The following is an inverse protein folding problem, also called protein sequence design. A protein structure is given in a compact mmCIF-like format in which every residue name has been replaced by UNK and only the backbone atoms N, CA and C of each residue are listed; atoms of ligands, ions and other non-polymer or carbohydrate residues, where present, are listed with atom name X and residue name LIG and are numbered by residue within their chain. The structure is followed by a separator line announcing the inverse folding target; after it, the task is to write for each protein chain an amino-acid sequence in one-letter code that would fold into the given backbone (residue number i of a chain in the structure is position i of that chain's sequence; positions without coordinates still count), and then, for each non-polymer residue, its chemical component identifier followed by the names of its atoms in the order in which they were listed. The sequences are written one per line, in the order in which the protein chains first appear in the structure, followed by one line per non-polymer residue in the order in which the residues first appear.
data_IF_331704813434
#
_entry.id   IF_331704813434
#
_cell.length_a   1.000
_cell.length_b   1.000
_cell.length_c   1.000
_cell.angle_alpha   90.00
_cell.angle_beta   90.00
_cell.angle_gamma   90.00
#
_symmetry.space_group_name_H-M   'P 1'
#
loop_
_entity.id
_entity.type
_entity.pdbx_description
1 polymer ?
#
# COMPACT_ATOMS: atom_id res chain seq x y z
N UNK A 1 -0.82 -5.54 -2.63
CA UNK A 1 0.38 -5.70 -2.08
C UNK A 1 0.91 -4.20 -2.13
N UNK A 2 1.63 -4.18 -0.81
CA UNK A 2 1.96 -2.75 -0.39
C UNK A 2 3.34 -2.99 -0.31
N UNK A 3 4.41 -1.71 -1.05
CA UNK A 3 5.63 -1.68 -1.10
C UNK A 3 5.85 -0.09 -0.41
N UNK A 4 6.53 -0.68 1.05
CA UNK A 4 6.86 0.25 2.26
C UNK A 4 8.30 -0.03 2.75
N UNK A 5 8.41 1.10 3.97
CA UNK A 5 9.64 1.03 4.53
C UNK A 5 9.53 0.03 5.79
N UNK A 6 9.94 -0.50 5.79
CA UNK A 6 9.57 -1.98 7.09
C UNK A 6 8.39 -2.81 6.48
N UNK A 7 7.81 -3.71 7.13
CA UNK A 7 6.53 -4.69 6.68
C UNK A 7 5.81 -4.58 7.94
N UNK A 8 4.68 -5.15 7.46
CA UNK A 8 2.97 -4.95 8.42
C UNK A 8 3.22 -5.49 9.72
N UNK A 9 4.41 -5.77 10.03
CA UNK A 9 4.36 -6.53 11.66
C UNK A 9 5.17 -5.31 12.42
N UNK A 10 6.63 -4.60 11.59
CA UNK A 10 7.36 -3.67 12.24
C UNK A 10 7.56 -2.42 10.77
N UNK A 11 6.55 -1.37 10.68
CA UNK A 11 6.66 -0.36 9.74
C UNK A 11 7.57 0.72 10.37
N UNK A 12 8.29 1.04 9.51
CA UNK A 12 9.93 1.85 10.05
C UNK A 12 9.35 3.29 9.55
N UNK A 13 8.25 3.78 8.90
CA UNK A 13 7.85 5.21 9.06
C UNK A 13 6.58 5.89 8.74
N UNK A 14 6.13 6.53 9.57
CA UNK A 14 4.68 7.24 10.02
C UNK A 14 3.57 7.05 8.51
N UNK A 15 4.28 7.13 7.56
CA UNK A 15 2.88 7.15 6.10
C UNK A 15 3.13 5.05 6.40
N UNK A 16 3.68 4.74 6.04
CA UNK A 16 4.31 3.29 6.06
C UNK A 16 3.15 2.48 6.84
N UNK A 17 3.20 2.94 8.37
CA UNK A 17 1.74 2.71 9.53
C UNK A 17 0.59 2.98 9.19
N UNK A 18 0.45 4.06 8.56
CA UNK A 18 -1.20 4.79 8.14
C UNK A 18 -1.40 3.66 7.33
N UNK A 19 -0.93 3.15 6.26
CA UNK A 19 -1.25 2.38 5.29
C UNK A 19 -1.74 1.02 5.95
N UNK A 20 -0.57 0.60 6.81
CA UNK A 20 -0.93 -1.20 7.74
C UNK A 20 -2.22 -0.64 8.04
N UNK A 21 -2.16 0.35 9.02
CA UNK A 21 -3.37 0.59 10.36
C UNK A 21 -4.70 0.32 9.08
N UNK A 22 -4.93 1.02 7.80
CA UNK A 22 -6.07 1.04 7.23
C UNK A 22 -6.01 -0.71 7.16
N UNK A 23 -5.48 -1.01 6.50
CA UNK A 23 -5.67 -2.23 6.04
C UNK A 23 -5.90 -3.29 7.01
N UNK A 24 -5.05 -3.14 8.17
CA UNK A 24 -5.70 -4.32 9.60
C UNK A 24 -7.15 -4.09 9.79
N UNK A 25 -7.20 -2.35 9.73
CA UNK A 25 -8.60 -1.96 10.31
C UNK A 25 -9.60 -3.07 9.20
N UNK A 26 -9.68 -2.80 7.82
CA UNK A 26 -10.63 -3.44 6.33
C UNK A 26 -10.48 -4.83 6.79
N UNK A 27 -9.71 -5.51 7.53
CA UNK A 27 -9.29 -7.21 7.92
C UNK A 27 -8.93 -8.16 6.20
N UNK A 28 -8.45 -7.37 5.33
CA UNK A 28 -8.49 -8.14 4.35
C UNK A 28 -6.88 -8.75 4.03
N UNK A 29 -6.74 -9.47 3.30
CA UNK A 29 -5.26 -10.04 3.39
C UNK A 29 -4.43 -9.60 1.98
N UNK A 30 -3.22 -8.94 2.54
CA UNK A 30 -2.03 -8.14 1.90
C UNK A 30 -1.09 -8.30 2.27
N UNK A 31 0.05 -8.46 1.10
CA UNK A 31 0.97 -9.16 1.44
C UNK A 31 1.82 -7.64 1.14
N UNK A 32 3.05 -7.38 2.09
CA UNK A 32 4.27 -6.23 2.09
C UNK A 32 5.32 -6.74 1.46
N UNK A 33 6.17 -5.37 0.94
CA UNK A 33 7.93 -5.51 0.31
C UNK A 33 8.27 -4.80 1.41
N UNK A 34 9.70 -5.16 1.65
CA UNK A 34 10.31 -3.74 2.48
C UNK A 34 11.10 -3.29 1.70
N UNK A 35 10.93 -1.87 1.46
CA UNK A 35 11.51 -1.63 0.19
C UNK A 35 13.53 -0.90 0.82
N UNK A 36 13.46 -0.97 1.99
CA UNK A 36 14.87 -0.45 2.79
C UNK A 36 15.49 -1.63 2.57
N UNK A 37 14.75 -3.21 1.96
CA UNK A 37 16.18 -4.20 1.90
C UNK A 37 16.51 -4.26 0.72
N UNK A 38 15.88 -3.06 -0.24
CA UNK A 38 16.24 -3.50 -1.93
C UNK A 38 16.53 -2.53 -2.34
N UNK A 39 17.76 -1.55 -2.97
CA UNK A 39 17.77 -0.23 -3.29
C UNK A 39 16.59 0.07 -4.75
N UNK A 40 17.22 -1.57 -5.45
CA UNK A 40 17.01 -1.96 -7.02
C UNK A 40 15.23 -1.75 -6.66
N UNK A 41 14.98 -2.49 -6.10
CA UNK A 41 13.16 -2.36 -5.85
C UNK A 41 12.37 -1.32 -5.43
N UNK A 42 13.25 -0.66 -4.40
CA UNK A 42 12.44 0.87 -3.79
C UNK A 42 12.47 1.84 -5.12
N UNK A 43 13.82 1.87 -5.74
CA UNK A 43 14.13 2.74 -7.30
C UNK A 43 12.70 1.89 -8.54
N UNK A 44 12.64 0.64 -9.02
CA UNK A 44 12.05 0.42 -9.66
C UNK A 44 10.64 0.60 -9.37
N UNK A 45 9.93 0.17 -8.29
CA UNK A 45 8.41 0.40 -7.74
C UNK A 45 8.13 2.42 -8.29
N UNK A 46 9.64 3.02 -8.12
CA UNK A 46 8.87 4.40 -8.45
C UNK A 46 8.77 4.80 -9.94
N UNK A 47 9.69 3.81 -10.45
CA UNK A 47 9.80 4.13 -11.92
C UNK A 47 8.58 3.49 -12.56
N UNK A 48 8.04 2.18 -12.22
CA UNK A 48 7.21 1.61 -12.70
C UNK A 48 5.61 2.55 -12.07
N UNK A 49 5.51 2.95 -11.09
CA UNK A 49 4.20 3.30 -11.15
C UNK A 49 4.27 4.98 -11.30
N UNK A 50 5.79 5.52 -11.91
CA UNK A 50 5.95 7.09 -11.92
C UNK A 50 5.13 7.94 -10.81
N UNK A 51 5.44 7.55 -9.81
CA UNK A 51 5.22 7.79 -8.27
C UNK A 51 6.46 7.77 -7.38
N UNK A 52 6.51 8.94 -6.98
CA UNK A 52 8.02 9.42 -6.18
C UNK A 52 8.10 8.90 -4.92
N UNK A 53 7.03 8.61 -4.12
CA UNK A 53 7.60 8.49 -2.89
C UNK A 53 6.60 6.71 -2.29
N UNK A 54 7.09 6.56 -1.16
CA UNK A 54 6.80 5.11 -0.38
C UNK A 54 5.89 5.76 0.69
N UNK A 55 4.74 4.87 1.18
CA UNK A 55 4.49 4.01 0.37
C UNK A 55 4.04 3.90 -0.66
N UNK A 56 3.48 2.78 -1.41
CA UNK A 56 3.03 2.33 -2.57
C UNK A 56 1.65 1.26 -2.88
N UNK A 57 0.48 1.54 -2.99
CA UNK A 57 -0.55 0.31 -2.43
C UNK A 57 -0.85 0.09 -4.25
N UNK A 58 -0.82 -1.31 -4.05
CA UNK A 58 -1.19 -2.30 -5.56
C UNK A 58 -2.27 -3.13 -5.14
N UNK A 59 -3.22 -2.94 -5.81
CA UNK A 59 -4.57 -3.61 -5.57
C UNK A 59 -5.04 -5.12 -6.79
N UNK A 60 -5.04 -5.98 -7.56
CA UNK A 60 -4.80 -6.64 -8.33
C UNK A 60 -3.72 -6.23 -9.44
N UNK A 61 -2.66 -5.69 -8.87
CA UNK A 61 -1.56 -5.30 -9.90
C UNK A 61 -1.50 -4.08 -10.53
N UNK A 62 -2.74 -2.98 -10.05
CA UNK A 62 -2.82 -1.88 -10.27
C UNK A 62 -2.44 -0.96 -9.22
N UNK A 63 -1.47 0.04 -9.79
CA UNK A 63 -1.17 1.03 -8.84
C UNK A 63 -2.86 1.27 -8.15
N UNK A 64 -2.57 1.92 -7.04
CA UNK A 64 -3.72 2.33 -6.11
C UNK A 64 -3.63 4.24 -5.59
N UNK A 65 -1.87 3.72 -5.01
CA UNK A 65 -1.17 5.48 -4.70
C UNK A 65 -0.94 5.28 -3.05
N UNK A 66 -0.38 6.45 -2.73
CA UNK A 66 0.28 6.64 -1.24
C UNK A 66 -0.77 6.11 0.11
N UNK A 67 -0.06 6.73 1.05
CA UNK A 67 -0.80 6.90 2.46
C UNK A 67 -1.78 8.20 1.62
N UNK A 68 -1.79 9.26 0.89
CA UNK A 68 -2.83 10.29 1.37
C UNK A 68 -3.87 9.66 0.63
N UNK A 69 -3.59 9.06 -0.32
CA UNK A 69 -4.55 8.24 -1.33
C UNK A 69 -5.78 7.23 -0.87
N UNK A 70 -4.98 6.29 0.07
CA UNK A 70 -5.65 5.23 0.70
C UNK A 70 -6.36 5.98 2.16
N UNK A 71 -6.09 6.83 2.71
CA UNK A 71 -6.39 7.58 3.66
C UNK A 71 -7.64 7.45 3.53
N UNK A 72 -7.89 8.89 1.86
CA UNK A 72 -9.33 9.80 1.82
C UNK A 72 -10.05 8.19 0.89
N UNK A 73 -9.82 7.61 0.28
CA UNK A 73 -10.37 6.18 -0.14
C UNK A 73 -10.98 5.68 0.89
N UNK A 74 -10.00 5.33 2.05
CA UNK A 74 -10.51 4.94 3.79
C UNK A 74 -11.87 5.59 3.80
N UNK A 75 -11.63 6.95 4.25
CA UNK A 75 -12.60 8.02 4.66
C UNK A 75 -13.78 8.24 4.15
N UNK A 76 -14.05 7.90 2.68
CA UNK A 76 -15.23 8.05 1.57
C UNK A 76 -15.93 6.30 1.84
N UNK A 77 -15.11 5.64 2.63
CA UNK A 77 -15.91 4.21 2.29
C UNK A 77 -15.62 3.63 0.84
N UNK A 78 -14.69 4.00 -0.45
CA UNK A 78 -14.48 3.52 -1.43
C UNK A 78 -13.53 2.21 -1.68
N UNK A 79 -12.97 2.76 -0.62
CA UNK A 79 -11.70 1.41 -0.21
C UNK A 79 -11.86 -0.18 0.38
N UNK A 80 -13.07 0.43 0.66
CA UNK A 80 -13.82 -1.25 1.22
C UNK A 80 -14.15 -1.90 0.11
N UNK A 81 -15.02 -0.68 -1.22
CA UNK A 81 -15.49 -1.40 -2.15
C UNK A 81 -14.69 -1.68 -3.37
N UNK A 82 -13.42 -1.19 -3.13
CA UNK A 82 -12.58 -1.71 -4.06
C UNK A 82 -12.09 -2.84 -3.44
N UNK A 83 -11.92 -2.82 -2.41
CA UNK A 83 -11.20 -4.49 -1.98
C UNK A 83 -12.15 -5.32 -2.22
N UNK A 84 -13.23 -5.18 -2.24
CA UNK A 84 -14.64 -6.45 -1.89
C UNK A 84 -14.45 -6.67 -3.82
N UNK A 85 -14.62 -5.92 -4.55
CA UNK A 85 -14.86 -6.19 -6.13
C UNK A 85 -13.30 -6.64 -6.46
N UNK A 86 -11.81 -7.00 -5.78
CA UNK A 86 -10.52 -7.51 -6.11
C UNK A 86 -10.49 -8.57 -5.15
N UNK A 87 -11.29 -9.32 -3.96
CA UNK A 87 -10.90 -10.58 -3.37
C UNK A 87 -12.25 -11.19 -4.84
N UNK A 88 -13.52 -10.98 -5.08
CA UNK A 88 -14.26 -11.45 -5.55
C UNK A 88 -14.25 -12.06 -6.48
N UNK A 89 -12.77 -11.29 -7.68
CA UNK A 89 -12.62 -11.83 -8.99
C UNK A 89 -11.65 -12.61 -8.81
#
# INVERSE_FOLDING_TARGET
MVFMKGNKLMPQCGFSNQVVQILNILGVPYETVDVLEDGDIRQGVKEYSNWPTIPQVYINGEFVGGSDVMTELYQKGELQQMVEVALAS
#
